data_IF_878044118837
#
_entry.id   IF_878044118837
#
_cell.length_a   1.000
_cell.length_b   1.000
_cell.length_c   1.000
_cell.angle_alpha   90.00
_cell.angle_beta   90.00
_cell.angle_gamma   90.00
#
_symmetry.space_group_name_H-M   'P 1'
#
loop_
_entity.id
_entity.type
_entity.pdbx_description
1 polymer ?
#
# COMPACT_ATOMS: atom_id res chain seq x y z
N UNK A 1 -47.27 -8.58 32.61
CA UNK A 1 -46.94 -7.73 31.24
C UNK A 1 -45.96 -9.04 30.55
N UNK A 2 -45.86 -9.49 29.34
CA UNK A 2 -45.20 -10.63 29.11
C UNK A 2 -43.32 -10.22 28.53
N UNK A 3 -42.20 -10.55 28.44
CA UNK A 3 -41.40 -9.72 28.33
C UNK A 3 -40.99 -9.86 26.47
N UNK A 4 -41.37 -8.80 26.36
CA UNK A 4 -41.79 -8.67 24.67
C UNK A 4 -39.90 -9.02 24.23
N UNK A 5 -39.98 -9.93 23.55
CA UNK A 5 -39.09 -10.10 23.07
C UNK A 5 -38.13 -9.41 22.11
N UNK A 6 -36.54 -8.67 22.35
CA UNK A 6 -36.65 -7.87 21.64
C UNK A 6 -36.07 -8.24 20.46
N UNK A 7 -36.80 -7.33 19.12
CA UNK A 7 -36.23 -8.19 17.83
C UNK A 7 -34.59 -8.23 18.02
N UNK A 8 -34.08 -9.28 17.18
CA UNK A 8 -33.05 -10.15 17.12
C UNK A 8 -32.04 -8.61 15.86
N UNK A 9 -32.88 -7.70 15.34
CA UNK A 9 -32.47 -6.19 14.53
C UNK A 9 -31.99 -4.72 15.35
N UNK A 10 -32.63 -5.28 16.58
CA UNK A 10 -32.44 -3.60 17.63
C UNK A 10 -31.02 -4.40 18.82
N UNK A 11 -30.51 -4.84 18.27
CA UNK A 11 -29.44 -5.63 19.00
C UNK A 11 -27.78 -4.23 19.02
N UNK A 12 -27.90 -3.33 17.90
CA UNK A 12 -27.03 -2.74 18.13
C UNK A 12 -26.78 -1.44 19.15
N UNK A 13 -25.66 -1.09 19.05
CA UNK A 13 -25.57 0.23 20.44
C UNK A 13 -26.95 1.36 20.11
N UNK A 14 -27.33 2.27 21.40
CA UNK A 14 -27.98 3.05 21.07
C UNK A 14 -27.57 4.37 20.67
N UNK A 15 -27.89 5.08 19.50
CA UNK A 15 -27.31 6.44 18.87
C UNK A 15 -27.50 7.40 20.28
N UNK A 16 -27.05 7.77 21.21
CA UNK A 16 -26.92 8.36 22.34
C UNK A 16 -25.32 8.97 22.25
N UNK A 17 -24.43 9.36 21.59
CA UNK A 17 -22.77 10.39 21.51
C UNK A 17 -23.27 11.29 23.15
N UNK A 18 -22.18 11.54 23.64
CA UNK A 18 -21.55 12.66 24.14
C UNK A 18 -21.20 14.02 23.16
N UNK A 19 -21.78 15.50 23.52
CA UNK A 19 -21.80 15.90 23.12
C UNK A 19 -20.14 16.39 22.77
N UNK A 20 -19.80 16.59 21.89
CA UNK A 20 -18.26 17.14 21.28
C UNK A 20 -17.70 18.81 21.75
N UNK A 21 -16.82 18.14 23.01
CA UNK A 21 -16.86 19.68 23.71
C UNK A 21 -15.47 20.12 23.35
N UNK A 22 -14.94 20.19 22.23
CA UNK A 22 -13.34 19.99 21.58
C UNK A 22 -12.60 19.63 22.13
N UNK A 23 -12.09 18.85 23.80
CA UNK A 23 -11.34 18.40 24.39
C UNK A 23 -11.17 16.57 24.07
N UNK A 24 -11.85 16.21 22.72
CA UNK A 24 -11.49 14.98 22.40
C UNK A 24 -10.64 15.11 21.36
N UNK A 25 -9.92 13.76 21.79
CA UNK A 25 -9.04 13.42 20.26
C UNK A 25 -9.59 12.77 19.24
N UNK A 26 -9.12 12.73 17.59
CA UNK A 26 -9.29 12.50 16.68
C UNK A 26 -10.41 10.51 16.74
N UNK A 27 -9.32 9.71 17.90
CA UNK A 27 -10.01 8.83 18.28
C UNK A 27 -11.22 8.53 19.17
N UNK A 28 -10.90 9.59 19.81
CA UNK A 28 -12.71 10.25 20.73
C UNK A 28 -13.44 10.09 19.56
N UNK A 29 -13.50 11.53 18.84
CA UNK A 29 -14.40 11.33 17.94
C UNK A 29 -15.03 10.52 17.18
N UNK A 30 -13.89 8.98 16.84
CA UNK A 30 -14.13 7.91 15.64
C UNK A 30 -15.19 7.21 16.77
N UNK A 31 -14.93 7.19 18.00
CA UNK A 31 -15.31 5.93 18.77
C UNK A 31 -16.39 6.37 19.43
N UNK A 32 -17.28 7.89 19.31
CA UNK A 32 -18.18 8.37 19.91
C UNK A 32 -19.14 8.76 19.47
N UNK A 33 -18.52 10.00 18.14
CA UNK A 33 -19.47 10.78 17.43
C UNK A 33 -19.71 10.20 15.83
N UNK A 34 -19.29 9.01 15.52
CA UNK A 34 -18.94 8.14 14.02
C UNK A 34 -20.20 7.24 14.01
N UNK A 35 -21.29 7.46 14.17
CA UNK A 35 -21.84 6.17 14.81
C UNK A 35 -22.86 5.45 13.48
N UNK A 36 -22.92 6.10 12.40
CA UNK A 36 -24.05 5.82 11.46
C UNK A 36 -23.12 6.36 9.61
N UNK A 37 -23.72 5.84 8.86
CA UNK A 37 -23.55 6.22 7.20
C UNK A 37 -22.21 6.09 7.36
N UNK A 38 -21.13 6.65 6.50
CA UNK A 38 -19.46 6.87 6.09
C UNK A 38 -19.00 6.88 7.08
N UNK A 39 -19.42 8.24 8.19
CA UNK A 39 -18.46 8.11 9.74
C UNK A 39 -18.84 6.40 10.67
N UNK A 40 -20.02 6.10 10.44
CA UNK A 40 -19.95 4.58 10.85
C UNK A 40 -19.03 3.67 10.14
N UNK A 41 -18.77 3.45 9.04
CA UNK A 41 -17.99 3.08 8.09
C UNK A 41 -16.39 3.22 8.81
N UNK A 42 -16.27 4.54 8.48
CA UNK A 42 -14.55 4.89 9.07
C UNK A 42 -14.41 4.39 10.68
N UNK A 43 -15.24 4.59 11.38
CA UNK A 43 -15.51 3.81 12.69
C UNK A 43 -15.14 2.56 12.71
N UNK A 44 -15.77 1.80 11.84
CA UNK A 44 -15.64 0.08 11.63
C UNK A 44 -14.02 0.08 11.14
N UNK A 45 -14.21 0.80 10.14
CA UNK A 45 -12.17 0.55 9.43
C UNK A 45 -11.13 0.96 10.22
N UNK A 46 -11.36 1.70 11.46
CA UNK A 46 -10.50 1.75 12.25
C UNK A 46 -10.18 0.76 13.44
N UNK A 47 -11.41 0.50 13.95
CA UNK A 47 -11.63 -1.07 14.68
C UNK A 47 -11.45 -2.14 14.11
N UNK A 48 -11.32 -2.23 12.92
CA UNK A 48 -10.88 -3.16 11.80
C UNK A 48 -9.26 -3.56 11.80
N UNK A 49 -8.70 -1.87 11.52
CA UNK A 49 -7.22 -1.78 11.41
C UNK A 49 -6.77 -2.14 12.92
N UNK A 50 -7.12 -1.50 13.94
CA UNK A 50 -6.44 -1.58 15.37
C UNK A 50 -6.80 -3.04 15.80
N UNK A 51 -8.21 -3.01 15.82
CA UNK A 51 -8.21 -4.38 16.69
C UNK A 51 -7.89 -6.03 16.36
N UNK A 52 -7.86 -5.64 15.37
CA UNK A 52 -7.45 -7.06 14.12
C UNK A 52 -6.37 -6.88 13.51
N UNK A 53 -6.19 -6.12 12.37
CA UNK A 53 -5.16 -5.90 11.13
C UNK A 53 -3.48 -5.97 12.20
N UNK A 54 -3.81 -5.17 12.86
CA UNK A 54 -2.82 -4.77 13.96
C UNK A 54 -1.93 -5.86 15.51
N UNK A 55 -3.05 -7.11 15.61
CA UNK A 55 -2.29 -7.98 16.05
C UNK A 55 -0.83 -8.36 15.03
N UNK A 56 0.02 -9.09 16.39
CA UNK A 56 1.14 -9.72 16.19
C UNK A 56 1.54 -10.51 15.02
N UNK A 57 0.47 -11.24 15.20
CA UNK A 57 0.23 -12.47 13.92
C UNK A 57 -0.05 -12.30 12.65
N UNK A 58 -0.16 -10.50 12.63
CA UNK A 58 -0.74 -11.13 10.92
C UNK A 58 0.33 -9.86 10.08
N UNK A 59 0.21 -10.19 9.38
CA UNK A 59 1.24 -9.21 8.02
C UNK A 59 0.44 -8.43 7.46
N UNK A 60 0.73 -7.05 7.36
CA UNK A 60 -0.11 -5.88 6.69
C UNK A 60 0.60 -5.63 5.61
N UNK A 61 0.06 -5.62 4.33
CA UNK A 61 -0.11 -5.21 3.06
C UNK A 61 -0.05 -3.62 2.98
N UNK A 62 0.07 -3.07 2.29
CA UNK A 62 -0.71 -1.37 2.06
C UNK A 62 -0.46 -1.15 0.36
N UNK A 63 -1.61 -0.76 -0.06
CA UNK A 63 -1.86 -0.05 -1.16
C UNK A 63 -1.57 1.50 -1.36
N UNK A 64 -1.16 1.79 -2.33
CA UNK A 64 -1.37 3.71 -1.92
C UNK A 64 -1.00 3.97 -3.73
N UNK A 65 -2.33 4.57 -4.26
CA UNK A 65 -2.80 5.44 -5.41
C UNK A 65 -3.12 6.54 -4.99
N UNK A 66 -3.14 7.57 -6.04
CA UNK A 66 -3.52 8.75 -6.39
C UNK A 66 -1.84 9.70 -5.85
N UNK A 67 -2.01 11.17 -5.97
CA UNK A 67 -0.93 12.31 -5.21
C UNK A 67 -0.91 12.28 -3.73
N UNK A 68 -0.56 11.23 -3.45
CA UNK A 68 -0.67 10.92 -1.81
C UNK A 68 0.44 11.48 -1.17
N UNK A 69 1.47 10.96 -1.54
CA UNK A 69 2.84 11.88 -1.60
C UNK A 69 3.33 13.17 -1.72
N UNK A 70 2.76 13.81 -2.69
CA UNK A 70 3.19 15.09 -2.64
C UNK A 70 2.19 16.14 -1.98
N UNK A 71 0.74 15.31 -1.57
CA UNK A 71 -0.21 16.08 -0.85
C UNK A 71 0.85 15.93 0.95
N UNK A 72 1.99 15.33 1.30
CA UNK A 72 2.31 15.49 2.17
C UNK A 72 1.92 14.21 3.33
N UNK A 73 1.01 13.37 2.74
CA UNK A 73 0.56 12.09 3.44
C UNK A 73 1.82 10.91 3.65
N UNK A 74 2.94 10.85 2.85
CA UNK A 74 4.14 10.39 3.08
C UNK A 74 4.37 10.60 4.44
N UNK A 75 5.68 12.28 5.04
CA UNK A 75 5.54 12.38 5.90
C UNK A 75 4.37 12.44 7.22
N UNK A 76 3.40 12.59 7.03
CA UNK A 76 2.30 12.61 8.07
C UNK A 76 1.39 11.68 8.25
N UNK A 77 1.28 10.57 7.97
CA UNK A 77 0.85 9.25 7.83
C UNK A 77 1.44 7.67 7.62
N UNK A 78 2.69 7.94 6.23
CA UNK A 78 2.97 6.69 5.79
C UNK A 78 3.80 6.48 6.71
N UNK A 79 4.73 7.42 6.68
CA UNK A 79 6.25 7.25 7.60
C UNK A 79 6.07 7.03 9.38
N UNK A 80 4.90 7.25 9.91
CA UNK A 80 4.73 7.09 11.41
C UNK A 80 4.05 5.62 11.51
N UNK A 81 3.30 5.19 10.31
CA UNK A 81 2.62 3.57 10.23
C UNK A 81 3.65 2.70 10.45
N UNK A 82 4.81 2.83 9.30
CA UNK A 82 5.83 2.25 9.00
C UNK A 82 6.98 2.01 10.49
N UNK A 83 7.36 3.48 10.99
CA UNK A 83 7.95 3.81 12.05
C UNK A 83 7.37 2.89 13.18
N UNK A 84 6.32 2.34 13.43
CA UNK A 84 5.38 1.89 14.39
C UNK A 84 5.11 0.23 14.00
N UNK A 85 5.62 0.24 13.42
CA UNK A 85 5.71 -1.60 12.31
C UNK A 85 4.36 -2.21 12.49
N UNK A 86 3.33 -0.59 11.59
CA UNK A 86 1.97 -1.34 11.40
C UNK A 86 1.50 -1.20 10.18
N UNK A 87 2.83 -1.23 9.18
CA UNK A 87 2.00 -1.36 7.71
C UNK A 87 4.16 -2.21 7.51
N UNK A 88 3.62 -3.71 6.76
CA UNK A 88 4.98 -4.59 6.57
C UNK A 88 5.27 -4.78 5.42
N UNK A 89 4.72 -4.33 4.08
CA UNK A 89 5.66 -4.05 3.03
C UNK A 89 4.22 -3.27 2.01
N UNK A 90 4.62 -2.37 0.99
CA UNK A 90 4.00 -1.68 0.62
C UNK A 90 4.09 -2.14 -1.48
N UNK A 91 2.94 -1.53 -1.90
CA UNK A 91 2.80 -1.63 -3.26
C UNK A 91 2.09 0.32 -3.57
N UNK A 92 2.93 0.82 -4.80
CA UNK A 92 2.49 2.23 -4.66
C UNK A 92 2.46 2.41 -6.26
N UNK A 93 1.55 3.44 -6.60
CA UNK A 93 2.28 4.27 -7.96
C UNK A 93 4.07 4.42 -7.83
N UNK A 94 4.20 4.29 -9.04
CA UNK A 94 5.82 4.92 -9.21
C UNK A 94 5.48 6.79 -8.82
N UNK A 95 4.24 7.35 -9.46
CA UNK A 95 4.01 9.13 -9.05
C UNK A 95 4.46 9.31 -7.78
N UNK A 96 3.84 8.08 -6.82
CA UNK A 96 4.10 8.53 -5.11
C UNK A 96 5.18 8.86 -4.86
N UNK A 97 6.48 7.46 -5.45
CA UNK A 97 7.43 7.10 -4.81
C UNK A 97 8.45 8.39 -5.57
N UNK A 98 8.49 8.65 -6.81
CA UNK A 98 8.57 9.89 -7.21
C UNK A 98 8.60 11.13 -6.52
N UNK A 99 7.67 11.45 -6.16
CA UNK A 99 6.85 12.40 -5.52
C UNK A 99 7.41 12.68 -4.08
N UNK A 100 7.34 11.69 -3.43
CA UNK A 100 8.16 11.39 -2.59
C UNK A 100 9.94 12.19 -2.70
N UNK A 101 10.83 11.58 -3.33
CA UNK A 101 12.26 11.95 -3.73
C UNK A 101 12.35 13.45 -3.50
N UNK A 102 11.37 14.24 -3.61
CA UNK A 102 11.68 15.85 -3.45
C UNK A 102 11.28 16.54 -2.26
N UNK A 103 11.08 15.49 -1.29
CA UNK A 103 10.89 16.11 0.23
C UNK A 103 12.27 15.71 1.07
N UNK A 104 12.97 14.73 0.10
CA UNK A 104 14.48 14.32 0.69
C UNK A 104 15.76 14.98 0.16
N UNK A 105 14.88 15.55 -1.32
CA UNK A 105 16.11 16.55 -2.01
C UNK A 105 15.94 17.68 -1.67
N UNK A 106 15.03 18.38 -0.92
CA UNK A 106 14.96 19.72 0.00
C UNK A 106 14.50 20.26 -1.16
N UNK A 107 13.90 20.04 -1.82
CA UNK A 107 12.35 20.78 -3.21
C UNK A 107 11.22 20.94 -2.60
N UNK A 108 11.15 21.82 -2.73
CA UNK A 108 9.59 22.09 -1.98
C UNK A 108 7.99 22.59 -3.04
N UNK A 109 7.32 21.47 -2.56
CA UNK A 109 6.30 22.20 -2.61
C UNK A 109 4.69 22.51 -2.27
N UNK A 110 3.91 23.35 -2.85
CA UNK A 110 3.11 24.31 -2.26
C UNK A 110 2.11 24.00 -2.32
N UNK A 111 0.93 23.83 -1.38
CA UNK A 111 -0.19 24.06 -1.53
C UNK A 111 -0.72 25.40 -2.50
N UNK A 112 -1.74 25.11 -3.60
CA UNK A 112 -2.16 25.74 -4.41
C UNK A 112 -3.96 26.05 -4.12
N UNK A 113 -4.35 26.69 -5.42
CA UNK A 113 -5.64 26.37 -5.31
C UNK A 113 -6.12 25.39 -6.96
N UNK A 114 -7.34 24.46 -7.26
CA UNK A 114 -7.78 23.55 -8.30
C UNK A 114 -8.41 24.79 -9.07
N UNK A 115 -8.41 26.02 -8.76
CA UNK A 115 -9.03 27.03 -9.93
C UNK A 115 -8.00 28.19 -10.58
N UNK A 116 -6.49 27.23 -10.77
CA UNK A 116 -5.65 28.34 -10.81
C UNK A 116 -5.66 28.64 -12.49
N UNK A 117 -4.94 29.39 -13.48
CA UNK A 117 -5.03 29.42 -15.01
C UNK A 117 -3.61 28.64 -15.28
N UNK A 118 -3.89 27.32 -15.73
CA UNK A 118 -3.03 26.15 -16.18
C UNK A 118 -1.86 26.64 -17.68
N UNK A 119 -2.75 27.73 -18.41
CA UNK A 119 -1.57 28.73 -18.89
C UNK A 119 -0.78 29.68 -18.90
N UNK A 120 -1.03 30.22 -17.55
CA UNK A 120 -0.44 30.96 -16.95
C UNK A 120 0.56 30.40 -16.00
N UNK A 121 0.49 29.46 -15.52
CA UNK A 121 1.25 28.97 -14.61
C UNK A 121 2.44 27.74 -15.65
N UNK A 122 2.20 27.53 -16.94
CA UNK A 122 2.48 26.55 -18.14
C UNK A 122 3.90 27.95 -18.01
N UNK A 123 3.30 29.21 -18.70
CA UNK A 123 4.42 30.35 -18.67
C UNK A 123 5.47 30.49 -17.93
N UNK A 124 4.89 30.31 -17.02
CA UNK A 124 5.85 30.71 -15.53
C UNK A 124 6.96 29.61 -15.27
N UNK A 125 6.69 28.20 -15.87
CA UNK A 125 7.16 26.93 -15.88
C UNK A 125 6.66 26.66 -13.82
N UNK A 126 5.46 27.02 -13.30
CA UNK A 126 4.76 25.85 -12.32
C UNK A 126 4.05 25.07 -12.94
N UNK A 127 4.03 23.53 -12.54
CA UNK A 127 3.73 22.34 -12.49
C UNK A 127 2.64 22.04 -11.22
N UNK A 128 1.30 21.45 -11.64
CA UNK A 128 0.37 21.55 -10.85
C UNK A 128 -0.20 20.08 -10.76
N UNK A 129 -0.67 19.38 -9.86
CA UNK A 129 -1.19 18.61 -9.12
C UNK A 129 -2.02 18.81 -8.29
N UNK A 130 -3.69 19.05 -9.04
CA UNK A 130 -4.35 19.47 -8.45
C UNK A 130 -4.42 20.71 -8.11
N UNK A 131 -4.11 20.96 -6.54
CA UNK A 131 -4.07 22.14 -5.87
C UNK A 131 -2.82 22.23 -5.04
N UNK A 132 -1.40 21.21 -5.88
CA UNK A 132 -0.85 21.27 -5.40
C UNK A 132 0.72 22.23 -6.62
N UNK A 133 1.35 23.08 -6.40
CA UNK A 133 2.38 23.71 -7.21
C UNK A 133 3.55 23.66 -6.74
N UNK A 134 4.49 23.54 -7.89
CA UNK A 134 5.86 23.58 -7.53
C UNK A 134 6.75 24.18 -9.16
N UNK A 135 7.79 24.40 -8.45
CA UNK A 135 8.50 24.83 -9.64
C UNK A 135 9.21 23.61 -10.60
N UNK A 136 8.94 23.96 -11.73
CA UNK A 136 9.55 22.70 -12.65
C UNK A 136 10.80 22.40 -12.39
N UNK A 137 11.97 23.12 -12.04
CA UNK A 137 12.75 22.42 -11.96
C UNK A 137 13.11 21.92 -10.31
N UNK A 138 12.01 21.56 -9.68
CA UNK A 138 11.99 20.66 -9.19
C UNK A 138 12.09 19.16 -9.71
N UNK A 139 11.12 19.07 -10.52
CA UNK A 139 11.53 17.85 -11.60
C UNK A 139 12.96 17.54 -12.34
N UNK A 140 13.57 18.90 -12.98
CA UNK A 140 14.86 18.57 -13.37
C UNK A 140 16.00 18.48 -12.70
N UNK A 141 16.06 17.94 -11.43
CA UNK A 141 17.10 18.27 -9.98
C UNK A 141 16.46 16.67 -9.43
N UNK A 142 15.03 16.16 -9.21
CA UNK A 142 14.71 14.65 -9.03
C UNK A 142 15.57 14.40 -10.05
N UNK A 143 14.88 14.56 -11.18
CA UNK A 143 15.65 13.42 -12.19
C UNK A 143 17.21 13.20 -12.78
N UNK A 144 17.93 14.71 -12.01
CA UNK A 144 19.30 14.57 -12.24
C UNK A 144 19.63 13.37 -11.27
N UNK A 145 18.96 13.77 -9.88
CA UNK A 145 19.26 12.61 -8.97
C UNK A 145 19.44 11.31 -8.84
N UNK A 146 18.38 11.20 -9.36
CA UNK A 146 18.22 9.63 -9.43
C UNK A 146 18.63 9.02 -10.66
N UNK A 147 18.92 9.84 -11.99
CA UNK A 147 20.06 9.14 -12.87
C UNK A 147 21.32 9.15 -12.24
N UNK A 148 21.72 9.64 -11.45
CA UNK A 148 23.56 9.61 -11.14
C UNK A 148 23.34 8.50 -10.45
N UNK A 149 22.09 8.04 -9.08
CA UNK A 149 22.18 7.38 -8.13
C UNK A 149 22.22 6.02 -9.20
N UNK A 150 20.99 6.04 -10.33
CA UNK A 150 20.80 4.95 -11.12
C UNK A 150 21.80 4.30 -11.90
N UNK A 151 22.91 5.06 -12.32
CA UNK A 151 24.01 5.17 -12.79
C UNK A 151 25.56 4.18 -12.07
N UNK A 152 24.94 4.25 -10.82
CA UNK A 152 25.81 3.30 -9.94
C UNK A 152 26.57 1.80 -10.38
N UNK A 153 27.19 1.61 -9.70
CA UNK A 153 27.39 -0.15 -10.68
C UNK A 153 26.24 -1.08 -9.81
N UNK A 154 26.02 -0.85 -8.75
CA UNK A 154 24.49 -1.83 -8.11
C UNK A 154 23.52 -1.81 -8.95
N UNK A 155 23.35 -0.62 -9.75
CA UNK A 155 22.00 -0.36 -10.20
C UNK A 155 22.00 -1.28 -11.91
N UNK A 156 23.62 -1.68 -12.37
CA UNK A 156 23.45 -2.10 -13.91
C UNK A 156 23.22 -3.81 -14.04
N UNK A 157 21.95 -3.91 -13.65
CA UNK A 157 21.56 -5.30 -13.34
C UNK A 157 20.56 -5.16 -13.28
N UNK A 158 19.52 -6.43 -13.65
CA UNK A 158 17.84 -6.91 -13.50
C UNK A 158 17.45 -6.59 -11.87
N UNK A 159 16.68 -5.79 -11.64
CA UNK A 159 16.28 -6.50 -9.93
C UNK A 159 14.90 -5.33 -10.13
N UNK A 160 14.44 -6.22 -8.96
CA UNK A 160 12.76 -5.92 -8.56
C UNK A 160 11.76 -4.46 -8.33
N UNK A 161 11.59 -3.98 -8.04
CA UNK A 161 11.25 -2.51 -8.34
C UNK A 161 11.56 -2.35 -6.50
N UNK A 162 10.96 -3.43 -5.55
CA UNK A 162 11.43 -3.52 -4.32
C UNK A 162 12.60 -3.22 -3.93
N UNK A 163 13.65 -4.13 -4.56
CA UNK A 163 15.45 -3.73 -4.66
C UNK A 163 15.78 -2.24 -4.62
N UNK A 164 15.16 -2.27 -6.22
CA UNK A 164 15.54 -0.16 -6.50
C UNK A 164 14.93 0.43 -5.65
N UNK A 165 13.68 0.60 -5.21
CA UNK A 165 13.47 1.64 -4.14
C UNK A 165 13.97 1.46 -2.88
N UNK A 166 14.49 0.29 -2.41
CA UNK A 166 15.03 0.29 -1.10
C UNK A 166 16.31 0.81 -1.45
N UNK A 167 17.65 0.89 -2.77
CA UNK A 167 18.68 1.18 -2.86
C UNK A 167 18.72 2.82 -2.74
N UNK A 168 17.31 3.55 -3.78
CA UNK A 168 17.06 4.49 -3.77
C UNK A 168 16.78 5.05 -2.32
N UNK A 169 16.03 4.49 -1.03
CA UNK A 169 15.61 4.93 -0.21
C UNK A 169 16.93 5.25 0.70
N UNK A 170 17.72 4.08 0.65
CA UNK A 170 19.27 4.35 1.26
C UNK A 170 19.89 5.75 0.77
N UNK A 171 19.99 6.04 -0.47
CA UNK A 171 20.57 6.91 -0.69
C UNK A 171 20.10 8.65 -0.15
N UNK A 172 18.91 8.19 -0.50
CA UNK A 172 17.98 9.61 -0.33
C UNK A 172 17.91 10.30 0.91
N UNK A 173 17.97 8.95 2.23
CA UNK A 173 18.63 9.57 3.81
C UNK A 173 19.79 9.64 3.89
N UNK A 174 21.33 9.38 3.15
CA UNK A 174 22.34 9.75 3.16
C UNK A 174 21.92 11.12 2.36
N UNK A 175 21.23 11.84 1.39
CA UNK A 175 21.17 12.81 1.36
C UNK A 175 19.86 14.04 2.23
N UNK A 176 19.02 13.09 2.59
CA UNK A 176 18.20 14.06 4.03
C UNK A 176 19.40 14.47 5.31
N UNK A 177 20.53 13.43 5.49
CA UNK A 177 21.65 13.86 6.20
C UNK A 177 22.30 15.13 5.79
N UNK A 178 23.18 15.09 5.02
CA UNK A 178 23.66 16.14 4.23
C UNK A 178 23.02 17.59 4.08
N UNK A 179 21.88 17.20 4.07
CA UNK A 179 20.93 18.40 3.97
C UNK A 179 20.34 18.91 5.36
N UNK A 180 20.28 17.88 6.33
CA UNK A 180 19.96 18.33 8.00
C UNK A 180 18.30 17.83 8.21
N UNK A 181 18.17 17.44 7.16
CA UNK A 181 16.40 17.19 6.93
C UNK A 181 16.60 15.58 7.72
N UNK A 182 15.31 14.98 8.58
CA UNK A 182 14.96 14.27 8.82
C UNK A 182 13.42 13.63 8.65
N UNK A 183 13.19 12.28 8.13
CA UNK A 183 11.65 12.11 8.07
C UNK A 183 10.90 12.58 6.78
N UNK A 184 11.71 13.23 6.09
CA UNK A 184 11.22 13.63 4.72
C UNK A 184 10.73 12.74 3.80
N UNK A 185 11.41 11.37 3.51
CA UNK A 185 10.95 10.29 2.61
C UNK A 185 10.87 9.24 3.22
N UNK A 186 9.27 8.64 2.06
CA UNK A 186 9.16 7.10 2.14
C UNK A 186 10.25 6.44 2.01
N UNK A 187 10.50 6.51 1.07
CA UNK A 187 11.93 5.52 0.61
C UNK A 187 12.57 5.73 1.43
N UNK A 188 12.96 6.65 2.13
CA UNK A 188 14.12 6.66 3.01
C UNK A 188 13.40 5.98 4.68
N UNK A 189 12.37 6.20 4.90
CA UNK A 189 11.87 5.58 6.08
C UNK A 189 11.51 4.16 5.92
N UNK A 190 10.90 3.35 4.48
CA UNK A 190 10.99 2.20 4.25
C UNK A 190 12.16 1.35 4.43
N UNK A 191 13.70 2.08 3.88
CA UNK A 191 14.68 1.26 3.77
C UNK A 191 15.18 1.16 5.41
N UNK A 192 15.36 2.07 6.34
CA UNK A 192 15.22 2.19 7.83
C UNK A 192 14.82 1.44 8.25
N UNK A 193 13.12 0.94 7.81
CA UNK A 193 12.60 -0.11 8.48
C UNK A 193 12.36 -1.45 7.88
N UNK A 194 12.99 -1.69 7.27
CA UNK A 194 13.31 -2.77 6.12
C UNK A 194 12.16 -3.34 5.54
N UNK A 195 11.19 -2.23 4.98
CA UNK A 195 9.92 -2.42 4.11
C UNK A 195 10.30 -2.20 2.98
N UNK A 196 9.65 -3.35 2.23
CA UNK A 196 9.62 -3.37 0.77
C UNK A 196 8.45 -2.93 0.33
N UNK A 197 9.08 -1.66 -0.67
CA UNK A 197 7.49 -1.19 -1.60
C UNK A 197 7.67 -1.58 -3.25
N UNK A 198 6.76 -2.08 -3.35
CA UNK A 198 6.64 -2.29 -5.05
C UNK A 198 6.25 -1.27 -6.04
N UNK A 199 6.03 -1.40 -7.24
CA UNK A 199 5.72 -0.62 -8.30
C UNK A 199 4.91 -1.48 -9.24
N UNK A 200 3.56 -1.59 -9.02
CA UNK A 200 2.99 -2.46 -9.80
C UNK A 200 2.94 -2.13 -11.83
N UNK A 201 3.47 -0.54 -11.69
CA UNK A 201 3.45 -0.14 -12.95
C UNK A 201 4.40 0.26 -13.70
N UNK A 202 6.10 0.01 -13.47
CA UNK A 202 7.15 0.83 -13.07
C UNK A 202 7.53 2.12 -14.08
N UNK A 203 6.99 1.57 -15.71
CA UNK A 203 7.54 2.46 -16.34
C UNK A 203 6.65 3.65 -16.51
N UNK A 204 5.00 3.80 -15.54
CA UNK A 204 4.18 4.81 -15.36
C UNK A 204 4.64 5.66 -14.56
N UNK A 205 6.07 6.20 -14.47
CA UNK A 205 6.16 7.43 -13.78
C UNK A 205 7.64 7.84 -14.46
N UNK A 206 7.90 9.08 -13.65
CA UNK A 206 9.48 9.27 -13.96
C UNK A 206 10.60 8.87 -13.53
N UNK A 207 10.35 8.02 -12.55
CA UNK A 207 11.30 6.91 -12.29
C UNK A 207 11.44 6.21 -13.62
N UNK A 208 10.18 4.77 -13.89
CA UNK A 208 10.39 4.18 -15.16
C UNK A 208 10.72 5.33 -16.85
N UNK A 209 10.56 6.42 -17.08
CA UNK A 209 10.89 7.55 -18.35
C UNK A 209 12.35 8.03 -17.91
N UNK A 210 13.28 8.25 -16.53
CA UNK A 210 14.77 8.03 -16.75
C UNK A 210 15.12 6.92 -16.40
N UNK A 211 14.61 5.80 -16.14
CA UNK A 211 15.57 4.63 -16.37
C UNK A 211 15.66 4.04 -17.91
N UNK A 212 14.11 4.05 -18.56
CA UNK A 212 14.07 4.05 -20.09
C UNK A 212 15.07 5.27 -21.01
N UNK A 213 15.15 6.50 -20.77
CA UNK A 213 16.55 7.06 -20.98
C UNK A 213 17.97 6.72 -20.88
N UNK A 214 17.77 6.29 -20.04
CA UNK A 214 19.36 5.64 -19.72
C UNK A 214 19.80 4.12 -20.03
N UNK A 215 18.62 3.54 -21.07
CA UNK A 215 18.69 2.39 -21.26
C UNK A 215 19.31 2.59 -23.21
N UNK A 216 18.97 3.93 -23.26
CA UNK A 216 19.55 4.23 -24.81
C UNK A 216 20.77 4.52 -24.68
N UNK A 217 20.96 4.98 -23.56
CA UNK A 217 22.42 5.34 -23.16
C UNK A 217 23.66 4.27 -22.50
N UNK A 218 22.93 2.90 -22.57
CA UNK A 218 23.33 1.61 -22.63
C UNK A 218 23.44 1.20 -20.85
N UNK A 219 22.43 2.07 -20.17
CA UNK A 219 22.36 1.55 -19.02
C UNK A 219 21.83 0.15 -18.57
N UNK A 220 22.26 -1.24 -17.85
CA UNK A 220 21.89 -2.62 -18.04
C UNK A 220 20.51 -2.79 -16.75
N UNK A 221 20.58 -1.54 -16.35
CA UNK A 221 19.68 -1.17 -14.88
C UNK A 221 17.96 -2.06 -16.05
N UNK A 222 17.30 -2.98 -15.19
CA UNK A 222 16.04 -3.20 -16.04
C UNK A 222 15.45 -3.34 -14.66
N UNK A 223 14.12 -3.55 -14.36
CA UNK A 223 13.16 -3.99 -13.18
C UNK A 223 12.15 -5.45 -14.04
N UNK A 224 12.63 -6.08 -12.92
CA UNK A 224 12.35 -7.60 -13.30
C UNK A 224 11.15 -7.41 -12.29
N UNK A 225 9.57 -7.78 -13.29
CA UNK A 225 8.43 -7.52 -13.06
C UNK A 225 7.80 -8.76 -12.65
N UNK A 226 8.85 -9.84 -13.30
CA UNK A 226 8.17 -10.90 -12.39
C UNK A 226 8.64 -11.40 -11.58
N UNK A 227 10.10 -11.08 -11.46
CA UNK A 227 10.81 -11.10 -9.87
C UNK A 227 9.48 -10.16 -8.82
N UNK A 228 9.30 -9.14 -9.05
CA UNK A 228 8.14 -8.25 -7.95
C UNK A 228 6.54 -9.26 -7.59
N UNK A 229 6.12 -9.87 -8.98
CA UNK A 229 4.95 -10.38 -8.77
C UNK A 229 4.71 -11.42 -8.15
N UNK A 230 6.51 -12.55 -7.65
CA UNK A 230 6.68 -13.69 -6.62
C UNK A 230 7.04 -13.14 -5.68
N UNK A 231 7.72 -12.33 -5.36
CA UNK A 231 8.09 -11.59 -4.29
C UNK A 231 6.92 -11.45 -3.28
N UNK A 232 5.88 -10.84 -3.93
CA UNK A 232 4.49 -10.16 -3.19
C UNK A 232 3.95 -11.60 -3.11
N UNK A 233 4.06 -12.40 -3.46
CA UNK A 233 3.55 -13.68 -3.80
C UNK A 233 3.86 -14.62 -2.55
N UNK A 234 5.59 -14.35 -2.25
CA UNK A 234 5.79 -14.83 -1.28
C UNK A 234 5.95 -13.97 -0.32
N UNK A 235 5.37 -12.73 0.30
CA UNK A 235 5.53 -12.42 1.22
C UNK A 235 3.97 -12.72 2.51
N UNK A 236 3.05 -12.68 0.71
CA UNK A 236 1.46 -13.09 1.44
C UNK A 236 1.92 -15.25 1.96
N UNK A 237 2.38 -15.69 1.64
CA UNK A 237 2.41 -17.02 1.34
C UNK A 237 3.22 -17.54 2.89
N UNK A 238 4.20 -16.86 3.18
CA UNK A 238 5.22 -16.76 4.38
C UNK A 238 4.18 -16.23 5.21
N UNK A 239 2.94 -14.98 5.30
CA UNK A 239 2.44 -14.63 5.78
C UNK A 239 1.25 -15.43 7.00
N UNK A 240 0.90 -15.89 5.35
CA UNK A 240 0.02 -17.58 5.70
C UNK A 240 0.58 -18.20 6.39
N UNK A 241 1.76 -19.09 6.03
CA UNK A 241 2.14 -20.27 6.83
C UNK A 241 2.46 -19.96 8.43
N UNK A 242 2.57 -18.72 8.53
CA UNK A 242 2.98 -18.32 9.85
C UNK A 242 2.24 -17.71 10.76
N UNK A 243 0.72 -17.04 10.28
CA UNK A 243 -0.12 -16.68 10.71
C UNK A 243 -1.49 -15.96 9.87
N UNK A 244 -1.47 -14.78 9.50
CA UNK A 244 -2.75 -14.15 9.00
C UNK A 244 -2.07 -13.05 7.79
N UNK A 245 -2.86 -12.42 6.94
CA UNK A 245 -2.45 -11.84 6.36
C UNK A 245 -3.41 -10.05 6.08
N UNK A 246 -3.39 -9.33 5.99
CA UNK A 246 -4.27 -8.17 5.69
C UNK A 246 -4.05 -7.27 4.57
N UNK A 247 -4.68 -6.46 4.18
CA UNK A 247 -4.41 -5.47 2.89
C UNK A 247 -5.31 -4.23 3.73
N UNK A 248 -4.07 -3.28 3.53
CA UNK A 248 -4.97 -1.67 3.88
C UNK A 248 -4.78 -0.78 2.07
N UNK A 249 -5.86 -0.77 1.74
CA UNK A 249 -5.83 0.00 0.08
C UNK A 249 -6.77 1.37 0.42
N UNK A 250 -5.42 2.46 -0.06
CA UNK A 250 -5.87 3.52 -0.11
C UNK A 250 -5.81 4.29 -1.41
N UNK A 251 -7.33 4.23 -1.86
CA UNK A 251 -8.12 4.51 -3.30
C UNK A 251 -8.00 3.02 -3.99
N UNK A 252 -7.49 2.88 -5.14
CA UNK A 252 -7.87 1.92 -5.97
C UNK A 252 -6.59 1.94 -6.67
N UNK A 253 -7.05 1.28 -8.20
CA UNK A 253 -5.95 1.61 -8.99
C UNK A 253 -5.38 0.32 -9.33
N UNK A 254 -4.38 0.01 -10.13
CA UNK A 254 -2.91 -0.91 -10.53
C UNK A 254 -2.68 -1.66 -8.94
N UNK A 255 -2.16 -0.48 -8.19
CA UNK A 255 -2.07 -1.21 -6.90
C UNK A 255 -2.68 -1.57 -5.89
N UNK A 256 -4.31 -1.28 -6.08
CA UNK A 256 -5.14 -1.89 -5.53
C UNK A 256 -4.85 -3.58 -6.33
N UNK A 257 -4.99 -3.94 -7.06
CA UNK A 257 -4.89 -5.05 -8.36
C UNK A 257 -3.33 -6.18 -7.62
N UNK A 258 -2.77 -5.32 -8.04
CA UNK A 258 -1.25 -5.87 -7.79
C UNK A 258 -1.02 -6.15 -6.07
N UNK A 259 -1.48 -5.93 -5.18
CA UNK A 259 -1.03 -6.33 -3.82
C UNK A 259 -2.44 -7.61 -3.65
N UNK A 260 -3.52 -7.52 -4.10
CA UNK A 260 -4.84 -8.22 -4.21
C UNK A 260 -4.28 -9.70 -4.99
N UNK A 261 -3.84 -9.61 -6.34
CA UNK A 261 -3.32 -10.08 -7.55
C UNK A 261 -2.18 -12.09 -6.69
N UNK A 262 -1.73 -11.26 -5.60
CA UNK A 262 -0.88 -12.35 -4.54
C UNK A 262 -1.50 -13.56 -4.51
N UNK A 263 -3.13 -13.62 -3.96
CA UNK A 263 -3.76 -14.65 -4.02
C UNK A 263 -3.95 -15.17 -5.04
N UNK A 264 -4.36 -15.04 -6.20
CA UNK A 264 -4.74 -15.72 -7.48
C UNK A 264 -3.18 -16.09 -7.91
N UNK A 265 -2.13 -15.71 -8.23
CA UNK A 265 -1.10 -16.31 -8.09
C UNK A 265 -0.40 -17.08 -7.13
N UNK A 266 -0.91 -16.92 -6.13
CA UNK A 266 -0.53 -18.41 -5.33
C UNK A 266 -1.66 -19.66 -5.70
N UNK A 267 -2.65 -19.20 -5.50
CA UNK A 267 -3.81 -19.97 -5.62
C UNK A 267 -4.20 -20.86 -7.61
N UNK A 268 -4.05 -20.45 -7.90
CA UNK A 268 -4.75 -20.45 -9.43
C UNK A 268 -3.12 -20.52 -10.37
N UNK A 269 -2.44 -19.88 -10.45
CA UNK A 269 -1.00 -19.75 -11.22
C UNK A 269 0.26 -21.07 -10.74
N UNK A 270 0.40 -20.86 -9.28
CA UNK A 270 1.05 -21.68 -8.48
C UNK A 270 0.26 -23.69 -8.43
N UNK A 271 -0.53 -23.54 -8.06
CA UNK A 271 -1.61 -24.46 -7.54
C UNK A 271 -1.18 -24.58 -6.38
N UNK A 272 -0.83 -23.48 -5.28
CA UNK A 272 -0.31 -24.02 -3.67
C UNK A 272 -1.77 -23.67 -2.90
N UNK A 273 -1.95 -24.96 -2.18
CA UNK A 273 -3.88 -24.68 -1.75
C UNK A 273 -3.30 -23.66 -0.58
N UNK A 274 -4.67 -22.34 -0.18
CA UNK A 274 -4.31 -21.47 0.53
C UNK A 274 -5.62 -20.96 0.23
N UNK A 275 -6.12 -20.08 1.13
CA UNK A 275 -7.08 -19.46 1.49
C UNK A 275 -6.77 -17.96 1.48
N UNK A 276 -7.66 -16.86 0.86
CA UNK A 276 -7.43 -15.57 0.49
C UNK A 276 -6.87 -14.84 1.67
N UNK A 277 -6.60 -13.34 1.75
CA UNK A 277 -6.66 -12.09 2.75
C UNK A 277 -7.55 -12.78 4.04
N UNK A 278 -6.96 -12.28 5.17
CA UNK A 278 -8.21 -12.67 6.31
C UNK A 278 -8.94 -11.48 6.83
N UNK A 279 -8.13 -9.75 5.92
CA UNK A 279 -8.76 -9.04 6.30
C UNK A 279 -8.38 -8.24 5.42
N UNK A 280 -9.26 -7.23 4.93
CA UNK A 280 -9.68 -6.44 3.98
C UNK A 280 -10.13 -4.93 3.99
N UNK A 281 -9.34 -3.68 4.03
CA UNK A 281 -9.74 -2.58 4.47
C UNK A 281 -9.28 -1.92 3.31
N UNK A 282 -10.23 -0.93 2.76
CA UNK A 282 -10.38 -0.16 2.06
C UNK A 282 -11.06 1.26 2.07
N UNK A 283 -9.71 2.75 1.80
CA UNK A 283 -10.36 4.01 1.83
C UNK A 283 -10.78 4.19 0.56
N UNK A 284 -11.60 4.59 -0.32
CA UNK A 284 -11.72 4.77 -1.80
C UNK A 284 -13.03 5.69 -1.98
N UNK A 285 -13.27 6.57 -3.05
CA UNK A 285 -13.67 7.62 -3.87
C UNK A 285 -14.76 6.70 -4.67
N UNK A 286 -13.89 5.54 -5.23
CA UNK A 286 -14.47 4.81 -6.66
C UNK A 286 -15.67 4.16 -6.44
N UNK A 287 -16.97 4.41 -7.01
CA UNK A 287 -18.35 3.31 -7.16
C UNK A 287 -17.87 2.19 -7.86
N UNK A 288 -18.68 1.34 -7.29
CA UNK A 288 -18.45 -0.36 -7.69
C UNK A 288 -19.42 0.12 -9.09
N UNK A 289 -20.61 0.70 -9.41
CA UNK A 289 -21.30 0.43 -10.77
C UNK A 289 -20.65 0.88 -12.07
N UNK A 290 -19.31 1.72 -11.64
CA UNK A 290 -18.75 2.16 -12.84
C UNK A 290 -17.80 0.77 -13.63
N UNK A 291 -18.11 -0.47 -13.14
CA UNK A 291 -16.92 -1.29 -13.60
C UNK A 291 -15.28 -1.65 -13.16
N UNK A 292 -14.67 -0.44 -12.89
CA UNK A 292 -13.52 -0.26 -12.46
C UNK A 292 -13.15 -0.74 -10.93
N UNK A 293 -11.79 -1.29 -11.41
CA UNK A 293 -11.08 -2.52 -9.87
C UNK A 293 -11.00 -1.38 -8.49
N UNK A 294 -11.12 0.11 -8.77
CA UNK A 294 -11.06 0.66 -7.96
C UNK A 294 -12.08 0.76 -7.07
N UNK A 295 -13.05 0.65 -7.49
CA UNK A 295 -14.63 0.31 -7.15
C UNK A 295 -14.75 -1.13 -6.88
N UNK A 296 -14.32 -2.11 -7.05
CA UNK A 296 -14.77 -2.99 -7.27
C UNK A 296 -14.82 -3.87 -5.71
N UNK A 297 -15.64 -4.66 -5.26
CA UNK A 297 -16.30 -4.70 -3.75
C UNK A 297 -15.51 -5.91 -2.69
N UNK A 298 -15.48 -6.09 -1.32
CA UNK A 298 -14.77 -7.49 -1.29
C UNK A 298 -15.76 -8.66 -1.44
N UNK A 299 -17.37 -8.66 -1.73
CA UNK A 299 -17.42 -9.69 -2.18
C UNK A 299 -17.35 -10.17 -3.91
N UNK A 300 -17.10 -9.28 -4.68
CA UNK A 300 -16.38 -9.82 -5.31
C UNK A 300 -15.11 -10.33 -5.94
N UNK A 301 -14.22 -9.63 -4.81
CA UNK A 301 -12.76 -10.44 -4.29
C UNK A 301 -12.91 -11.43 -4.19
N UNK A 302 -13.70 -12.16 -3.34
CA UNK A 302 -13.96 -13.53 -2.69
C UNK A 302 -14.54 -14.56 -3.92
N UNK A 303 -14.67 -13.79 -4.99
CA UNK A 303 -15.10 -15.02 -6.31
C UNK A 303 -13.75 -14.71 -6.72
N UNK A 304 -12.50 -14.34 -6.88
CA UNK A 304 -11.55 -14.38 -7.63
C UNK A 304 -10.24 -14.81 -6.46
N UNK A 305 -11.14 -15.66 -4.98
CA UNK A 305 -10.01 -16.07 -3.99
C UNK A 305 -9.21 -15.53 -3.21
N UNK A 306 -9.17 -13.80 -3.25
CA UNK A 306 -8.94 -12.85 -3.04
C UNK A 306 -8.78 -12.37 -0.98
N UNK A 307 -9.93 -12.88 -1.08
CA UNK A 307 -10.55 -12.95 0.17
C UNK A 307 -10.89 -14.10 1.03
N UNK A 308 -10.69 -14.26 1.78
CA UNK A 308 -11.12 -15.38 2.94
C UNK A 308 -12.49 -15.73 2.75
N UNK A 309 -13.19 -16.82 2.21
CA UNK A 309 -14.86 -16.29 2.23
C UNK A 309 -15.20 -16.42 4.00
N UNK A 310 -14.70 -17.10 4.67
CA UNK A 310 -14.52 -17.46 6.45
C UNK A 310 -14.67 -16.17 6.88
N UNK A 311 -13.48 -15.10 6.29
CA UNK A 311 -13.65 -13.71 7.00
C UNK A 311 -14.20 -12.49 5.65
N UNK A 312 -14.85 -12.63 5.22
CA UNK A 312 -15.78 -11.84 4.37
C UNK A 312 -16.22 -10.70 5.30
N UNK A 313 -17.10 -11.05 6.38
CA UNK A 313 -17.43 -10.49 7.78
C UNK A 313 -16.44 -9.18 8.37
N UNK A 314 -15.16 -9.54 8.15
CA UNK A 314 -13.87 -8.73 8.04
C UNK A 314 -13.31 -7.84 7.55
N UNK A 315 -14.12 -7.76 6.21
CA UNK A 315 -14.08 -7.09 5.28
C UNK A 315 -14.94 -5.27 5.33
N UNK A 316 -13.82 -4.44 5.69
CA UNK A 316 -14.69 -2.49 4.86
C UNK A 316 -14.10 -1.81 4.03
N UNK A 317 -15.11 -1.52 3.33
CA UNK A 317 -15.08 -0.49 2.61
C UNK A 317 -15.61 0.79 3.19
N UNK A 318 -15.15 1.77 3.03
CA UNK A 318 -15.38 3.30 3.75
C UNK A 318 -14.90 4.01 2.09
N UNK A 319 -15.93 4.79 2.05
CA UNK A 319 -16.39 5.06 1.18
C UNK A 319 -16.37 7.40 1.40
N UNK A 320 -14.85 7.51 1.04
CA UNK A 320 -14.11 8.61 1.64
C UNK A 320 -13.01 8.95 1.04
N UNK A 321 -12.64 10.31 0.68
CA UNK A 321 -10.93 11.01 0.32
C UNK A 321 -10.15 10.34 0.80
N UNK A 322 -9.14 9.79 0.21
CA UNK A 322 -8.04 9.58 1.17
C UNK A 322 -6.92 9.99 2.26
N UNK A 323 -7.67 11.72 1.43
CA UNK A 323 -6.56 12.77 2.33
C UNK A 323 -6.85 13.00 3.68
N UNK A 324 -8.73 12.35 4.18
CA UNK A 324 -9.72 12.18 4.98
C UNK A 324 -8.94 11.15 5.85
N UNK A 325 -9.65 9.97 4.98
CA UNK A 325 -9.19 8.71 5.55
C UNK A 325 -7.70 8.01 6.79
N UNK A 326 -6.91 8.80 5.65
CA UNK A 326 -5.53 8.35 6.05
C UNK A 326 -5.32 9.07 7.36
N UNK A 327 -5.40 10.15 7.40
CA UNK A 327 -4.93 11.05 8.67
C UNK A 327 -5.35 10.73 9.78
N UNK A 328 -6.98 10.16 10.01
CA UNK A 328 -7.45 9.82 10.71
C UNK A 328 -7.62 8.37 11.03
N UNK A 329 -7.53 7.55 10.49
CA UNK A 329 -7.10 5.90 10.78
C UNK A 329 -5.55 6.14 10.98
N UNK A 330 -4.74 7.12 10.91
CA UNK A 330 -3.31 6.87 11.81
C UNK A 330 -3.39 7.24 12.61
N UNK A 331 -4.03 8.37 13.53
CA UNK A 331 -4.26 8.91 14.63
C UNK A 331 -4.90 8.44 15.49
N UNK A 332 -5.56 7.80 14.77
CA UNK A 332 -6.76 5.96 15.95
C UNK A 332 -5.64 5.01 15.97
N UNK A 333 -5.03 4.62 14.98
CA UNK A 333 -4.29 3.25 14.88
C UNK A 333 -2.89 4.00 16.30
N UNK A 334 -2.07 5.19 16.47
CA UNK A 334 -1.25 5.53 17.05
C UNK A 334 -1.92 5.93 18.13
N UNK A 335 -2.83 6.01 18.56
CA UNK A 335 -3.72 6.42 19.81
C UNK A 335 -3.84 5.41 20.50
N UNK A 336 -4.76 3.74 19.56
CA UNK A 336 -5.38 3.28 20.10
C UNK A 336 -4.30 1.71 20.73
N UNK A 337 -3.10 1.45 20.06
CA UNK A 337 -2.41 0.97 19.47
C UNK A 337 -1.12 0.84 19.93
N UNK A 338 -0.55 0.35 20.54
CA UNK A 338 1.36 0.18 20.83
C UNK A 338 2.68 -0.38 19.60
N UNK A 339 3.64 0.14 19.43
CA UNK A 339 4.07 -0.39 18.62
C UNK A 339 4.54 -1.58 18.16
N UNK A 340 4.43 -2.35 16.96
CA UNK A 340 4.82 -3.54 16.60
C UNK A 340 6.25 -3.77 16.70
N UNK A 341 6.67 -4.72 16.69
CA UNK A 341 8.01 -5.11 16.23
C UNK A 341 8.16 -4.81 14.66
N UNK A 342 9.04 -4.50 14.35
CA UNK A 342 9.82 -4.46 13.24
C UNK A 342 9.54 -5.75 12.30
N UNK A 343 8.77 -6.24 11.25
CA UNK A 343 9.19 -7.73 10.35
C UNK A 343 10.10 -7.36 9.45
N UNK A 344 10.33 -6.60 9.08
CA UNK A 344 11.58 -6.03 8.14
C UNK A 344 11.75 -7.09 6.87
N UNK A 345 10.84 -7.17 6.83
CA UNK A 345 10.59 -8.09 5.65
C UNK A 345 11.28 -8.07 4.09
N UNK A 346 12.14 -6.83 3.86
CA UNK A 346 13.11 -6.83 2.59
C UNK A 346 14.10 -7.54 2.91
N UNK A 347 14.60 -8.06 4.59
CA UNK A 347 15.62 -8.80 4.62
C UNK A 347 15.17 -10.30 4.12
N UNK A 348 14.11 -10.39 4.44
CA UNK A 348 13.36 -11.97 4.10
C UNK A 348 12.98 -12.12 2.76
N UNK A 349 13.16 -11.61 1.97
CA UNK A 349 12.83 -11.33 0.40
C UNK A 349 13.42 -12.76 -0.17
N UNK A 350 14.65 -12.87 0.15
CA UNK A 350 15.31 -14.08 -0.60
C UNK A 350 14.73 -15.83 0.15
N UNK A 351 14.42 -15.61 1.25
CA UNK A 351 14.29 -16.27 2.55
C UNK A 351 12.56 -16.95 2.17
N UNK A 352 11.74 -15.79 1.71
CA UNK A 352 10.33 -15.89 1.88
C UNK A 352 10.16 -16.85 0.12
N UNK A 353 10.66 -16.19 -0.80
CA UNK A 353 10.86 -16.37 -2.44
C UNK A 353 11.68 -18.07 -2.16
N UNK A 354 12.25 -18.74 -1.55
CA UNK A 354 12.62 -20.09 -1.72
C UNK A 354 11.88 -20.75 -0.98
N UNK A 355 11.31 -20.17 0.18
CA UNK A 355 10.12 -20.90 0.46
C UNK A 355 8.84 -20.95 -0.60
N UNK A 356 8.45 -19.70 -1.22
CA UNK A 356 7.50 -20.23 -2.41
C UNK A 356 8.13 -20.98 -3.69
N UNK A 357 9.16 -20.89 -3.93
CA UNK A 357 9.35 -21.91 -4.54
C UNK A 357 9.45 -23.54 -4.40
N UNK A 358 9.77 -23.69 -3.42
CA UNK A 358 9.72 -24.98 -2.32
C UNK A 358 8.07 -25.71 -2.75
N UNK A 359 7.25 -25.22 -2.26
CA UNK A 359 5.67 -24.98 -2.36
C UNK A 359 5.25 -25.33 -3.63
N UNK A 360 5.71 -24.34 -4.55
CA UNK A 360 5.32 -24.34 -6.24
C UNK A 360 5.58 -25.47 -6.85
N UNK A 361 6.97 -26.24 -6.61
CA UNK A 361 7.70 -27.52 -7.03
C UNK A 361 7.04 -28.49 -6.30
N UNK A 362 6.43 -28.42 -5.39
CA UNK A 362 5.68 -29.87 -4.61
C UNK A 362 4.58 -29.79 -4.87
N UNK A 363 3.45 -28.46 -5.37
CA UNK A 363 2.40 -28.46 -5.95
C UNK A 363 2.34 -28.58 -7.29
N UNK A 364 3.05 -28.52 -8.56
CA UNK A 364 3.38 -28.91 -9.68
C UNK A 364 3.78 -30.49 -9.71
N UNK A 365 4.43 -31.05 -9.06
CA UNK A 365 4.42 -32.55 -9.03
C UNK A 365 3.03 -33.29 -8.77
N UNK A 366 2.84 -32.83 -7.95
CA UNK A 366 1.36 -33.54 -7.76
C UNK A 366 0.44 -33.35 -8.52
N UNK A 367 0.58 -32.22 -9.45
CA UNK A 367 -0.88 -32.01 -10.67
C UNK A 367 -0.19 -33.05 -11.46
N UNK A 368 1.19 -32.44 -11.61
CA UNK A 368 2.09 -34.10 -12.94
C UNK A 368 1.20 -35.15 -12.94
N UNK A 369 1.53 -35.51 -11.08
CA UNK A 369 1.11 -37.16 -10.67
C UNK A 369 0.23 -37.21 -11.38
N UNK A 370 -0.85 -36.63 -10.89
CA UNK A 370 -2.92 -36.38 -11.41
C UNK A 370 -3.10 -36.64 -12.89
N UNK A 371 -2.29 -35.60 -13.54
CA UNK A 371 -2.53 -35.68 -15.49
C UNK A 371 -1.53 -37.02 -15.68
N UNK A 372 -0.61 -37.61 -15.22
CA UNK A 372 -0.32 -38.92 -15.99
C UNK A 372 -1.34 -40.28 -15.16
N UNK A 373 -1.95 -39.81 -13.80
CA UNK A 373 -3.20 -41.01 -13.20
C UNK A 373 -4.03 -40.86 -14.34
N UNK A 374 -4.75 -40.01 -14.70
CA UNK A 374 -5.91 -40.02 -15.95
C UNK A 374 -5.47 -40.26 -16.99
N UNK A 375 -4.45 -39.82 -17.70
CA UNK A 375 -3.76 -40.91 -18.61
C UNK A 375 -3.55 -42.15 -18.60
N UNK A 376 -3.37 -42.71 -18.05
CA UNK A 376 -3.50 -44.29 -17.83
C UNK A 376 -4.17 -45.02 -17.34
N UNK A 377 -5.48 -44.27 -17.51
CA UNK A 377 -7.09 -45.05 -17.21
C UNK A 377 -7.93 -44.67 -18.33
N UNK A 378 -7.21 -44.84 -19.53
CA UNK A 378 -7.71 -45.53 -21.04
C UNK A 378 -7.02 -46.48 -21.38
#
# INVERSE_FOLDING_TARGET
MGKRHRSKFLRGPHINPTAVSGTETAADLIDNAFLAYNGGRLREAARLFADRMLDESVTVGMSLTGAMTPAGLGMSCLIPLMEAGFVDWIVSTGANLYHDAHFALGLALHRGSPFVDDIALRKQNVVRIYDILFDYSVLLRTDYFLRQVSARPEFQRAMTTAEYHYLIGGYLRERERALGLTGRSVLGAAHACGVPIYTSSPGDSSIGMNVAAQALDGSLLRFDVSGDVNETAAVVFDAKCRGKSGVLMIGGGSPKNFILQTEPQIQEVLGIDEKGHDYFLQITDARPDTGGLSGATPGEAVSWGKVDPDQLSQSVVCYLDSTVGLPLLTAYALARRQRRTLKRLYERRAEMNAALVVAYQRARAARDQRALAAEGTE
#
